data_IF_017879341362
#
_entry.id   IF_017879341362
#
_cell.length_a   1.000
_cell.length_b   1.000
_cell.length_c   1.000
_cell.angle_alpha   90.00
_cell.angle_beta   90.00
_cell.angle_gamma   90.00
#
_symmetry.space_group_name_H-M   'P 1'
#
loop_
_entity.id
_entity.type
_entity.pdbx_description
1 polymer ?
#
# COMPACT_ATOMS: atom_id res chain seq x y z
N UNK A 1 21.44 -9.55 7.20
CA UNK A 1 21.73 -8.10 6.91
C UNK A 1 20.59 -7.51 5.64
N UNK A 2 19.27 -7.70 6.26
CA UNK A 2 18.15 -7.18 6.11
C UNK A 2 18.68 -5.70 5.51
N UNK A 3 19.48 -5.44 4.62
CA UNK A 3 19.66 -3.71 3.99
C UNK A 3 19.30 -4.10 2.60
N UNK A 4 18.01 -4.17 2.23
CA UNK A 4 17.59 -4.00 0.63
C UNK A 4 16.50 -2.86 0.90
N UNK A 5 16.53 -2.13 0.11
CA UNK A 5 15.51 -0.88 -0.21
C UNK A 5 14.61 -1.50 -1.18
N UNK A 6 13.07 -0.90 -1.38
CA UNK A 6 12.25 -1.00 -2.19
C UNK A 6 12.49 -1.06 -3.02
N UNK A 7 13.41 -0.87 -4.04
CA UNK A 7 13.70 -1.40 -5.45
C UNK A 7 14.97 -3.12 -5.78
N UNK A 8 15.09 -3.34 -4.29
CA UNK A 8 15.57 -4.41 -4.26
C UNK A 8 14.76 -6.03 -3.56
N UNK A 9 13.02 -5.14 -3.00
CA UNK A 9 12.84 -6.11 -2.42
C UNK A 9 11.78 -7.14 -3.81
N UNK A 10 11.58 -8.40 -3.36
CA UNK A 10 11.13 -9.16 -3.98
C UNK A 10 9.74 -9.59 -4.30
N UNK A 11 9.16 -9.17 -2.38
CA UNK A 11 7.86 -9.83 -2.26
C UNK A 11 7.07 -8.80 -3.57
N UNK A 12 5.85 -9.17 -2.89
CA UNK A 12 4.49 -8.77 -3.77
C UNK A 12 4.05 -7.14 -3.54
N UNK A 13 4.12 -6.16 -4.09
CA UNK A 13 3.56 -5.00 -3.26
C UNK A 13 2.32 -5.02 -2.27
N UNK A 14 1.96 -4.18 -1.31
CA UNK A 14 1.14 -4.72 -0.40
C UNK A 14 0.58 -3.46 0.19
N UNK A 15 -0.79 -2.93 -0.74
CA UNK A 15 -0.96 -1.01 -0.18
C UNK A 15 -1.36 -0.78 1.39
N UNK A 16 -0.79 0.13 1.82
CA UNK A 16 -0.62 0.39 2.69
C UNK A 16 -1.98 1.28 3.53
N UNK A 17 -2.68 1.16 2.40
CA UNK A 17 -3.98 2.35 2.73
C UNK A 17 -4.86 1.13 2.90
N UNK A 18 -5.25 -0.12 2.30
CA UNK A 18 -6.45 -1.03 1.88
C UNK A 18 -5.78 -2.47 2.39
N UNK A 19 -4.21 -2.72 2.57
CA UNK A 19 -3.89 -3.88 2.69
C UNK A 19 -3.77 -5.13 1.54
N UNK A 20 -4.59 -4.46 -0.20
CA UNK A 20 -4.43 -5.20 -0.97
C UNK A 20 -3.26 -5.27 -1.85
N UNK A 21 -3.37 -6.67 -2.52
CA UNK A 21 -2.37 -6.62 -3.53
C UNK A 21 -1.80 -5.69 -4.73
N UNK A 22 -1.59 -4.74 -4.68
CA UNK A 22 -1.19 -3.36 -5.45
C UNK A 22 -0.65 -2.45 -4.66
N UNK A 23 0.65 -1.39 -5.22
CA UNK A 23 1.55 -0.74 -5.17
C UNK A 23 0.05 0.80 -4.47
N UNK A 24 0.41 1.46 -3.66
CA UNK A 24 -0.35 2.23 -2.69
C UNK A 24 -0.84 3.18 -3.68
N UNK A 25 0.01 3.43 -4.91
CA UNK A 25 -0.10 4.59 -6.32
C UNK A 25 -1.42 4.27 -6.62
N UNK A 26 -1.84 2.67 -6.94
CA UNK A 26 -2.71 2.16 -7.84
C UNK A 26 -3.66 1.84 -7.17
N UNK A 27 -4.09 2.30 -5.64
CA UNK A 27 -4.90 2.40 -4.96
C UNK A 27 -6.42 2.84 -5.27
N UNK A 28 -7.46 2.03 -5.62
CA UNK A 28 -8.32 2.70 -5.80
C UNK A 28 -9.58 3.73 -4.79
N UNK A 29 -9.08 3.66 -3.36
CA UNK A 29 -9.04 4.25 -2.77
C UNK A 29 -8.11 5.39 -2.35
N UNK A 30 -7.66 5.45 -3.01
CA UNK A 30 -6.44 6.97 -2.49
C UNK A 30 -6.94 7.51 -2.94
N UNK A 31 -7.81 9.06 -1.65
CA UNK A 31 -8.12 10.19 -2.04
C UNK A 31 -9.62 10.30 -1.49
N UNK A 32 -10.31 8.93 -1.20
CA UNK A 32 -11.53 8.84 -0.76
C UNK A 32 -11.82 9.12 0.85
N UNK A 33 -12.72 10.01 1.57
CA UNK A 33 -12.39 10.68 2.62
C UNK A 33 -13.24 8.78 3.58
N UNK A 34 -13.95 8.03 3.18
CA UNK A 34 -14.99 6.97 3.57
C UNK A 34 -14.73 5.30 3.15
N UNK A 35 -13.02 5.35 3.50
CA UNK A 35 -12.39 4.08 3.20
C UNK A 35 -12.04 3.39 4.31
N UNK A 36 -12.63 2.02 4.10
CA UNK A 36 -11.95 1.35 5.34
C UNK A 36 -10.71 1.15 5.37
N UNK A 37 -9.66 1.90 6.31
CA UNK A 37 -8.49 1.69 6.14
C UNK A 37 -8.09 0.29 7.17
N UNK A 38 -7.44 -0.57 6.01
CA UNK A 38 -6.79 -1.94 6.98
C UNK A 38 -5.69 -1.59 6.91
N UNK A 39 -4.86 -2.35 8.07
CA UNK A 39 -3.28 -2.08 8.79
C UNK A 39 -2.81 -3.57 7.72
N UNK A 40 -1.53 -3.45 6.78
CA UNK A 40 -1.27 -4.73 5.76
C UNK A 40 -0.42 -5.27 6.94
N UNK A 41 -0.39 -4.69 8.07
CA UNK A 41 0.64 -5.99 9.55
C UNK A 41 -0.24 -6.59 9.63
N UNK A 42 -1.32 -6.35 10.95
CA UNK A 42 -2.10 -6.83 11.63
C UNK A 42 -3.84 -6.44 11.12
N UNK A 43 -3.85 -6.38 10.02
CA UNK A 43 -5.18 -6.02 9.50
C UNK A 43 -6.77 -5.09 10.58
N UNK A 44 -6.09 -4.27 11.34
CA UNK A 44 -6.76 -3.81 12.30
C UNK A 44 -7.21 -2.44 10.94
N UNK A 45 -8.29 -1.53 11.97
CA UNK A 45 -9.17 -0.23 11.25
C UNK A 45 -7.68 0.86 11.30
N UNK A 46 -6.49 1.01 10.53
CA UNK A 46 -5.57 1.60 11.02
C UNK A 46 -4.54 1.61 9.64
N UNK A 47 -3.72 2.43 9.42
CA UNK A 47 -2.42 2.38 8.87
C UNK A 47 -1.45 1.57 8.81
N UNK A 48 -0.41 1.36 8.08
CA UNK A 48 0.29 -0.12 8.50
C UNK A 48 1.81 0.75 9.21
N UNK A 49 1.50 2.65 9.45
CA UNK A 49 2.51 3.11 9.96
C UNK A 49 2.02 3.39 11.45
N UNK A 50 0.59 3.05 11.76
CA UNK A 50 0.17 3.66 13.30
C UNK A 50 1.02 2.68 14.55
N UNK A 51 1.13 3.83 14.77
CA UNK A 51 2.45 3.91 16.23
C UNK A 51 1.58 2.80 17.16
N UNK A 52 0.54 2.78 17.74
CA UNK A 52 -0.47 1.79 18.50
C UNK A 52 -0.55 0.45 18.05
N UNK A 53 -0.22 0.14 16.61
CA UNK A 53 -0.19 -0.82 15.83
C UNK A 53 0.21 -2.46 17.32
N UNK A 54 -0.28 -3.11 17.03
CA UNK A 54 0.33 -4.50 18.03
C UNK A 54 1.27 -5.35 17.35
N UNK A 55 1.15 -4.83 16.05
CA UNK A 55 2.52 -5.27 14.98
C UNK A 55 3.56 -4.42 14.45
N UNK A 56 3.42 -3.27 15.46
CA UNK A 56 4.26 -1.98 14.78
C UNK A 56 5.70 -2.82 15.37
N UNK A 57 6.63 -2.46 14.84
CA UNK A 57 8.28 -2.79 15.00
C UNK A 57 8.37 -1.94 16.09
N UNK A 58 9.00 -2.62 17.43
CA UNK A 58 9.32 -2.42 18.50
C UNK A 58 10.59 -1.98 18.30
N UNK A 59 11.22 -0.81 17.65
CA UNK A 59 12.49 -0.27 17.34
C UNK A 59 13.36 -1.23 18.36
N UNK A 60 14.58 -2.01 17.83
CA UNK A 60 15.68 -2.42 19.05
C UNK A 60 16.37 -1.30 19.23
N UNK A 61 16.20 -0.25 19.71
CA UNK A 61 16.83 0.49 20.30
C UNK A 61 18.42 0.25 20.32
N UNK A 62 19.63 -0.59 19.32
CA UNK A 62 20.54 -0.50 19.66
C UNK A 62 20.90 1.14 19.04
N UNK A 63 20.79 2.01 19.88
CA UNK A 63 21.19 3.24 19.35
C UNK A 63 22.44 3.45 19.39
N UNK A 64 23.30 3.22 18.06
CA UNK A 64 24.59 3.40 18.13
C UNK A 64 25.34 4.53 18.34
N UNK A 65 24.00 5.18 19.19
CA UNK A 65 24.39 6.33 19.89
C UNK A 65 24.76 5.97 21.30
N UNK A 66 25.98 6.27 21.84
CA UNK A 66 26.78 6.36 23.33
C UNK A 66 26.20 6.97 23.65
N UNK A 67 25.80 7.47 25.19
CA UNK A 67 25.66 8.50 25.86
C UNK A 67 26.66 9.40 26.01
N UNK A 68 26.05 10.86 25.86
CA UNK A 68 27.41 11.59 26.14
C UNK A 68 28.62 12.24 24.84
N UNK A 69 28.39 11.11 23.44
CA UNK A 69 28.60 11.27 22.46
C UNK A 69 27.51 12.25 21.48
N UNK A 70 27.81 13.79 20.49
CA UNK A 70 27.21 14.56 19.64
C UNK A 70 27.47 13.91 18.34
N UNK A 71 26.69 13.59 17.34
CA UNK A 71 27.23 13.30 16.17
C UNK A 71 28.09 13.76 15.28
N UNK A 72 28.33 15.19 16.01
CA UNK A 72 29.38 16.08 15.22
C UNK A 72 30.88 15.47 16.45
N UNK A 73 30.85 14.98 17.57
CA UNK A 73 31.93 13.99 18.15
C UNK A 73 32.57 13.05 17.53
N UNK A 74 31.35 12.38 16.47
CA UNK A 74 31.65 10.79 15.82
C UNK A 74 32.20 11.25 14.99
N UNK A 75 32.20 12.17 14.02
CA UNK A 75 32.73 12.39 12.78
C UNK A 75 33.99 13.44 12.83
N UNK A 76 34.22 13.88 13.89
CA UNK A 76 36.17 14.14 14.44
C UNK A 76 36.58 13.25 13.86
N UNK A 77 36.22 11.63 14.30
CA UNK A 77 36.88 10.78 14.69
C UNK A 77 37.74 10.32 13.37
N UNK A 78 36.99 10.72 12.16
CA UNK A 78 37.33 10.06 10.77
C UNK A 78 38.08 11.39 10.11
N UNK A 79 39.38 12.18 10.98
CA UNK A 79 39.58 13.22 10.15
C UNK A 79 40.94 13.47 10.63
N UNK A 80 41.90 12.07 10.28
CA UNK A 80 43.30 12.94 10.16
C UNK A 80 43.73 12.85 8.46
N UNK A 81 42.53 12.95 7.63
CA UNK A 81 42.94 13.34 6.33
C UNK A 81 42.30 15.15 5.84
N UNK A 82 43.17 15.84 5.89
CA UNK A 82 42.65 17.39 5.58
C UNK A 82 41.77 17.36 4.45
N UNK A 83 40.14 17.63 4.62
CA UNK A 83 39.37 18.38 4.25
C UNK A 83 39.79 19.57 4.30
N UNK A 84 39.60 20.13 2.78
CA UNK A 84 39.98 21.45 2.11
C UNK A 84 38.69 22.41 3.23
N UNK A 85 38.97 23.40 3.54
CA UNK A 85 38.29 24.62 4.19
C UNK A 85 37.08 24.54 3.51
N UNK A 86 35.38 24.62 4.04
CA UNK A 86 34.66 25.26 3.36
C UNK A 86 34.54 26.38 2.95
N UNK A 87 34.71 26.64 1.70
CA UNK A 87 35.00 28.33 1.22
C UNK A 87 33.71 28.69 1.23
N UNK A 88 34.04 29.96 2.53
CA UNK A 88 32.82 31.27 2.98
C UNK A 88 32.26 31.83 1.18
N UNK A 89 30.98 31.06 0.91
CA UNK A 89 30.59 31.79 0.14
C UNK A 89 30.00 33.45 0.86
N UNK A 90 30.70 34.30 0.19
CA UNK A 90 30.21 35.86 -0.03
C UNK A 90 29.29 35.99 0.35
N UNK A 91 28.63 36.92 1.34
CA UNK A 91 27.53 37.27 1.19
C UNK A 91 26.63 38.28 0.12
N UNK A 92 26.92 38.34 -0.96
CA UNK A 92 26.38 39.55 -1.90
C UNK A 92 25.53 38.00 -2.78
N UNK A 93 24.33 38.29 -2.78
CA UNK A 93 23.22 38.04 -3.41
C UNK A 93 22.45 36.36 -3.26
N UNK A 94 22.03 36.39 -1.98
CA UNK A 94 20.97 35.19 -1.70
C UNK A 94 19.47 36.04 -2.03
N UNK A 95 19.13 36.37 -3.21
CA UNK A 95 17.24 36.29 -3.43
C UNK A 95 17.17 35.30 -3.11
N UNK A 96 16.01 34.99 -1.84
CA UNK A 96 15.28 34.24 -1.78
C UNK A 96 13.88 34.28 -2.46
N UNK A 97 13.77 33.35 -3.35
CA UNK A 97 12.81 33.56 -4.10
C UNK A 97 11.14 33.26 -3.07
N UNK A 98 10.59 34.09 -3.06
CA UNK A 98 9.18 34.03 -1.71
C UNK A 98 8.94 32.72 -2.27
N UNK A 99 7.79 32.04 -0.91
CA UNK A 99 7.08 30.79 -0.95
C UNK A 99 5.91 31.01 -1.94
N UNK A 100 5.85 30.52 -2.94
CA UNK A 100 4.75 31.21 -4.14
C UNK A 100 3.95 29.72 -3.79
N UNK A 101 2.94 29.56 -3.47
CA UNK A 101 1.72 28.93 -3.82
C UNK A 101 1.06 28.42 -5.35
N UNK A 102 1.08 27.03 -5.57
CA UNK A 102 0.72 27.23 -6.44
C UNK A 102 -0.20 27.23 -7.52
N UNK A 103 0.13 27.18 -8.69
CA UNK A 103 -0.55 26.58 -9.87
C UNK A 103 -0.08 25.27 -10.48
N UNK A 104 -1.01 24.83 -11.11
CA UNK A 104 -1.33 23.83 -12.47
C UNK A 104 -0.64 23.22 -13.19
N UNK A 105 0.36 21.99 -13.29
CA UNK A 105 -0.15 21.00 -14.56
C UNK A 105 1.08 21.89 -15.62
N UNK A 106 2.57 21.02 -15.62
CA UNK A 106 2.53 20.74 -16.97
C UNK A 106 3.28 19.20 -17.16
N UNK A 107 2.96 18.68 -17.68
CA UNK A 107 3.68 16.75 -17.84
C UNK A 107 5.01 17.19 -18.46
N UNK A 108 5.78 16.41 -18.13
CA UNK A 108 7.16 15.93 -18.73
C UNK A 108 7.12 14.52 -19.01
N UNK A 109 6.95 13.99 -20.82
CA UNK A 109 6.66 12.45 -20.66
C UNK A 109 8.27 12.29 -20.57
N UNK A 110 8.80 11.24 -20.01
CA UNK A 110 10.17 10.61 -20.00
C UNK A 110 9.17 9.08 -21.13
N UNK A 111 9.75 9.13 -22.63
CA UNK A 111 9.86 7.66 -23.33
C UNK A 111 11.01 6.72 -22.15
N UNK A 112 10.25 5.99 -21.32
CA UNK A 112 11.11 4.57 -20.75
C UNK A 112 10.60 3.91 -21.58
N UNK A 113 11.04 2.93 -22.26
CA UNK A 113 10.44 1.80 -23.19
C UNK A 113 10.05 0.66 -22.20
N UNK A 114 8.56 0.85 -22.80
CA UNK A 114 7.50 -0.17 -22.65
C UNK A 114 8.14 -1.67 -23.12
N UNK A 115 8.42 -2.26 -22.39
CA UNK A 115 8.12 -3.73 -22.92
C UNK A 115 7.45 -4.22 -22.66
N UNK A 116 6.26 -4.03 -23.43
CA UNK A 116 4.98 -4.68 -23.13
C UNK A 116 5.37 -5.82 -22.87
N UNK A 117 4.39 -6.04 -21.17
CA UNK A 117 4.24 -7.32 -21.18
C UNK A 117 2.56 -7.82 -21.29
N UNK A 118 2.64 -8.34 -22.36
CA UNK A 118 1.50 -9.08 -23.32
C UNK A 118 0.97 -9.70 -22.03
N UNK A 119 -0.36 -9.29 -21.94
CA UNK A 119 -1.00 -10.08 -20.53
C UNK A 119 -1.22 -11.17 -21.10
N UNK A 120 -1.21 -12.53 -20.58
CA UNK A 120 -1.62 -13.69 -21.19
C UNK A 120 -2.76 -13.99 -21.52
N UNK A 121 -3.08 -14.03 -22.84
CA UNK A 121 -4.64 -13.58 -23.39
C UNK A 121 -5.68 -14.82 -22.85
N UNK A 122 -4.55 -15.94 -22.60
CA UNK A 122 -5.33 -17.24 -21.93
C UNK A 122 -5.56 -17.10 -20.32
N UNK A 123 -5.43 -16.32 -19.87
CA UNK A 123 -5.85 -15.57 -18.55
C UNK A 123 -6.84 -15.39 -17.91
N UNK A 124 -7.43 -13.85 -18.99
CA UNK A 124 -8.37 -13.03 -18.76
C UNK A 124 -9.22 -13.94 -19.40
N UNK A 125 -9.29 -14.70 -20.61
CA UNK A 125 -10.57 -15.49 -21.12
C UNK A 125 -11.20 -16.46 -20.13
N UNK A 126 -10.65 -17.02 -19.01
CA UNK A 126 -10.33 -18.11 -18.08
C UNK A 126 -11.55 -17.18 -17.11
N UNK A 127 -10.83 -16.46 -17.15
CA UNK A 127 -11.43 -15.58 -16.49
C UNK A 127 -13.04 -14.98 -16.60
N UNK A 128 -12.90 -14.72 -17.60
CA UNK A 128 -14.15 -14.16 -17.98
C UNK A 128 -14.99 -15.34 -17.94
N UNK A 129 -14.28 -16.34 -18.72
CA UNK A 129 -15.28 -17.64 -18.53
C UNK A 129 -15.63 -18.36 -17.08
N UNK A 130 -15.27 -17.94 -15.82
CA UNK A 130 -15.84 -18.52 -14.60
C UNK A 130 -16.48 -17.36 -14.51
N UNK A 131 -16.33 -16.22 -15.23
CA UNK A 131 -17.41 -14.88 -14.13
C UNK A 131 -18.74 -15.27 -14.88
N UNK A 132 -18.80 -15.55 -16.32
CA UNK A 132 -20.03 -15.71 -17.13
C UNK A 132 -20.72 -17.06 -16.57
N UNK A 133 -19.96 -18.34 -15.93
CA UNK A 133 -20.35 -19.22 -15.46
C UNK A 133 -21.03 -19.43 -13.77
N UNK A 134 -20.74 -18.43 -13.15
CA UNK A 134 -20.89 -17.66 -11.79
C UNK A 134 -22.36 -16.84 -12.08
N UNK A 135 -22.16 -16.11 -13.40
CA UNK A 135 -23.23 -14.67 -13.61
C UNK A 135 -24.58 -15.79 -13.32
N UNK A 136 -24.59 -17.34 -14.33
CA UNK A 136 -25.26 -17.90 -15.26
C UNK A 136 -26.55 -18.35 -13.84
N UNK A 137 -25.35 -18.80 -12.53
CA UNK A 137 -25.40 -19.35 -11.00
C UNK A 137 -26.65 -18.47 -10.54
N UNK A 138 -26.19 -17.39 -10.62
CA UNK A 138 -26.71 -16.08 -9.93
C UNK A 138 -28.03 -15.10 -10.47
N UNK A 139 -28.37 -15.88 -11.79
CA UNK A 139 -29.23 -15.08 -12.73
C UNK A 139 -30.79 -16.37 -12.37
N UNK A 140 -30.07 -17.88 -11.62
CA UNK A 140 -31.58 -18.70 -11.38
C UNK A 140 -31.88 -18.35 -10.13
N UNK A 141 -31.34 -17.52 -9.01
CA UNK A 141 -31.53 -17.49 -7.35
C UNK A 141 -32.75 -16.49 -7.93
N UNK A 142 -34.15 -16.92 -7.33
CA UNK A 142 -35.37 -16.17 -7.05
C UNK A 142 -35.19 -15.55 -5.61
N UNK A 143 -35.56 -14.65 -6.15
CA UNK A 143 -35.77 -13.37 -4.72
C UNK A 143 -34.99 -13.65 -3.91
N UNK A 144 -33.52 -12.89 -4.00
CA UNK A 144 -32.34 -12.82 -3.63
C UNK A 144 -32.52 -11.87 -2.33
N UNK A 145 -33.21 -11.24 -1.86
CA UNK A 145 -33.74 -10.56 -0.16
C UNK A 145 -33.83 -11.09 0.67
N UNK A 146 -34.83 -11.97 -0.23
CA UNK A 146 -35.77 -12.87 1.18
C UNK A 146 -35.11 -14.18 1.30
N UNK A 147 -34.18 -14.66 0.59
CA UNK A 147 -33.53 -15.98 0.70
C UNK A 147 -32.44 -15.05 1.75
N UNK A 148 -31.59 -14.36 1.50
CA UNK A 148 -30.49 -13.99 2.40
C UNK A 148 -31.38 -13.53 3.82
N UNK A 149 -32.58 -12.87 3.99
CA UNK A 149 -33.16 -12.84 5.06
C UNK A 149 -33.29 -13.99 5.94
N UNK A 150 -33.74 -14.77 5.43
CA UNK A 150 -33.90 -16.79 6.06
C UNK A 150 -32.68 -17.12 6.32
N UNK A 151 -31.59 -17.02 5.39
CA UNK A 151 -30.15 -17.13 6.32
C UNK A 151 -29.72 -17.06 7.02
N UNK A 152 -29.98 -15.33 7.11
CA UNK A 152 -29.78 -14.41 8.52
C UNK A 152 -30.23 -14.92 9.83
N UNK A 153 -31.22 -15.73 9.62
CA UNK A 153 -32.85 -16.02 10.76
C UNK A 153 -32.21 -17.34 10.81
N UNK A 154 -31.53 -18.23 10.67
CA UNK A 154 -31.05 -19.56 10.62
C UNK A 154 -30.04 -19.37 11.21
N UNK A 155 -29.91 -20.42 12.08
CA UNK A 155 -28.02 -20.41 13.13
C UNK A 155 -28.15 -22.30 12.12
N UNK A 156 -28.72 -22.72 11.64
CA UNK A 156 -27.94 -24.30 11.30
C UNK A 156 -27.88 -24.43 10.07
N UNK A 157 -26.30 -25.11 10.33
CA UNK A 157 -25.96 -25.16 8.65
C UNK A 157 -26.95 -25.66 7.79
N UNK A 158 -27.11 -27.00 8.23
CA UNK A 158 -27.96 -27.75 7.25
C UNK A 158 -29.07 -27.50 6.16
N UNK A 159 -29.60 -26.49 7.31
CA UNK A 159 -30.95 -25.04 7.12
C UNK A 159 -30.53 -24.59 6.14
N UNK A 160 -29.50 -23.36 6.85
CA UNK A 160 -28.72 -23.09 5.35
C UNK A 160 -28.40 -23.53 3.70
N UNK A 161 -27.96 -24.85 3.79
CA UNK A 161 -27.69 -25.14 2.29
C UNK A 161 -29.28 -25.80 2.05
N UNK A 162 -30.59 -26.06 2.41
CA UNK A 162 -31.21 -26.17 2.07
C UNK A 162 -31.64 -24.83 1.63
N UNK A 163 -32.20 -24.00 2.39
CA UNK A 163 -32.65 -22.08 1.50
C UNK A 163 -31.85 -22.43 0.12
N UNK A 164 -30.45 -22.40 0.38
CA UNK A 164 -29.91 -21.99 -0.99
C UNK A 164 -30.20 -22.96 -1.75
N UNK A 165 -30.55 -24.44 -1.90
CA UNK A 165 -31.38 -25.21 -2.27
C UNK A 165 -32.20 -25.17 -3.26
N UNK A 166 -33.42 -24.53 -2.25
CA UNK A 166 -34.49 -23.84 -2.85
C UNK A 166 -34.48 -22.94 -3.86
N UNK A 167 -33.74 -21.79 -3.16
CA UNK A 167 -33.68 -20.11 -4.06
C UNK A 167 -32.97 -20.90 -5.58
N UNK A 168 -32.46 -21.70 -5.94
CA UNK A 168 -31.79 -21.99 -7.01
C UNK A 168 -32.59 -23.40 -8.09
N UNK A 169 -33.91 -23.66 -7.08
CA UNK A 169 -35.29 -24.10 -8.04
C UNK A 169 -36.11 -23.24 -8.59
#
# INVERSE_FOLDING_TARGET
MWNHGSKGCRLAPICVICAGKHPSKECPNKGKKDVEIKCANCNGPHTASYRGCPKYPKNVTKSRVQPGKSFAAAVRKTVDKSAPPPQALNDENLNFPPLSSKPDSKEKARLGNNEVMVPNQENMQLGIELITEISKIFQQFKNIPETIKQLRQTDDAYTKLMILADALR
#
